data_IF_414752927536
#
_entry.id   IF_414752927536
#
_cell.length_a   1.000
_cell.length_b   1.000
_cell.length_c   1.000
_cell.angle_alpha   90.00
_cell.angle_beta   90.00
_cell.angle_gamma   90.00
#
_symmetry.space_group_name_H-M   'P 1'
#
loop_
_entity.id
_entity.type
_entity.pdbx_description
1 polymer ?
#
# COMPACT_ATOMS: atom_id res chain seq x y z
N UNK A 1 -23.88 -14.62 -18.76
CA UNK A 1 -22.28 -14.97 -18.27
C UNK A 1 -22.21 -16.02 -17.82
N UNK A 2 -21.17 -16.80 -18.09
CA UNK A 2 -20.62 -18.15 -17.30
C UNK A 2 -20.03 -17.58 -16.12
N UNK A 3 -19.80 -18.86 -15.05
CA UNK A 3 -18.79 -18.23 -13.51
C UNK A 3 -17.21 -17.96 -13.98
N UNK A 4 -16.40 -18.34 -15.13
CA UNK A 4 -15.69 -18.13 -15.91
C UNK A 4 -15.61 -16.69 -16.37
N UNK A 5 -15.87 -16.24 -16.84
CA UNK A 5 -15.88 -15.66 -17.69
C UNK A 5 -16.39 -14.46 -17.00
N UNK A 6 -17.33 -14.05 -16.14
CA UNK A 6 -17.25 -12.92 -15.07
C UNK A 6 -16.44 -13.14 -13.70
N UNK A 7 -15.60 -14.29 -13.96
CA UNK A 7 -14.36 -14.18 -13.19
C UNK A 7 -13.12 -13.81 -13.62
N UNK A 8 -12.81 -14.13 -14.74
CA UNK A 8 -11.62 -13.45 -15.80
C UNK A 8 -12.48 -11.65 -16.35
N UNK A 9 -13.91 -11.32 -16.38
CA UNK A 9 -14.34 -9.78 -16.09
C UNK A 9 -13.39 -9.21 -15.24
N UNK A 10 -13.28 -9.65 -13.75
CA UNK A 10 -13.35 -8.87 -12.51
C UNK A 10 -11.62 -8.96 -12.59
N UNK A 11 -11.11 -10.24 -13.13
CA UNK A 11 -9.01 -10.58 -12.95
C UNK A 11 -9.30 -9.26 -13.81
N UNK A 12 -9.40 -8.52 -15.25
CA UNK A 12 -9.19 -8.33 -16.21
C UNK A 12 -9.48 -6.28 -16.23
N UNK A 13 -9.97 -6.30 -14.92
CA UNK A 13 -10.23 -5.09 -14.43
C UNK A 13 -11.89 -4.90 -15.24
N UNK A 14 -12.47 -5.29 -15.51
CA UNK A 14 -14.09 -4.70 -16.25
C UNK A 14 -15.12 -4.41 -14.75
N UNK A 15 -15.01 -3.02 -15.37
CA UNK A 15 -16.11 -2.76 -14.03
C UNK A 15 -17.49 -3.17 -15.15
N UNK A 16 -18.77 -3.16 -14.40
CA UNK A 16 -20.02 -3.20 -15.11
C UNK A 16 -20.93 -1.59 -15.08
N UNK A 17 -21.55 -1.17 -15.86
CA UNK A 17 -22.29 -0.26 -16.08
C UNK A 17 -23.75 -0.24 -15.38
N UNK A 18 -24.29 -1.14 -15.25
CA UNK A 18 -25.44 -1.08 -15.00
C UNK A 18 -25.50 -1.51 -13.61
N UNK A 19 -26.84 -1.50 -12.79
CA UNK A 19 -26.94 -2.67 -11.92
C UNK A 19 -27.70 -3.82 -11.68
N UNK A 20 -28.30 -3.90 -13.15
CA UNK A 20 -28.69 -5.22 -13.93
C UNK A 20 -27.15 -6.27 -13.86
N UNK A 21 -26.25 -5.67 -14.33
CA UNK A 21 -25.10 -6.37 -14.50
C UNK A 21 -24.35 -6.44 -12.85
N UNK A 22 -24.57 -5.84 -12.20
CA UNK A 22 -23.90 -6.23 -11.10
C UNK A 22 -24.67 -7.03 -10.37
N UNK A 23 -26.03 -7.33 -10.55
CA UNK A 23 -27.07 -8.30 -10.02
C UNK A 23 -27.09 -9.70 -10.44
N UNK A 24 -26.76 -9.69 -12.05
CA UNK A 24 -26.52 -10.94 -12.45
C UNK A 24 -25.15 -10.99 -12.34
N UNK A 25 -23.83 -10.26 -12.00
CA UNK A 25 -22.35 -10.40 -11.66
C UNK A 25 -22.15 -11.48 -10.47
N UNK A 26 -23.15 -10.99 -9.30
CA UNK A 26 -23.16 -11.41 -8.00
C UNK A 26 -23.93 -12.72 -7.92
N UNK A 27 -25.09 -12.41 -8.50
CA UNK A 27 -25.74 -14.12 -8.59
C UNK A 27 -25.24 -15.25 -9.50
N UNK A 28 -24.57 -15.35 -10.32
CA UNK A 28 -23.76 -15.96 -11.06
C UNK A 28 -22.48 -16.64 -9.83
N UNK A 29 -21.11 -15.32 -9.46
CA UNK A 29 -20.33 -15.86 -8.13
C UNK A 29 -20.81 -16.46 -6.95
N UNK A 30 -22.07 -16.41 -6.68
CA UNK A 30 -23.07 -16.51 -5.39
C UNK A 30 -23.01 -18.36 -5.52
N UNK A 31 -23.61 -18.91 -7.21
CA UNK A 31 -23.58 -19.95 -7.63
C UNK A 31 -22.16 -20.81 -7.57
N UNK A 32 -21.07 -20.08 -7.30
CA UNK A 32 -19.79 -20.73 -7.37
C UNK A 32 -19.03 -21.64 -5.94
N UNK A 33 -17.93 -22.33 -6.19
CA UNK A 33 -17.33 -23.19 -5.46
C UNK A 33 -16.54 -22.56 -4.12
N UNK A 34 -15.95 -21.50 -4.26
CA UNK A 34 -14.75 -21.00 -4.03
C UNK A 34 -14.28 -19.81 -4.00
N UNK A 35 -13.69 -19.07 -3.18
CA UNK A 35 -13.11 -17.88 -3.58
C UNK A 35 -13.45 -16.56 -4.10
N UNK A 36 -14.71 -16.30 -4.14
CA UNK A 36 -15.33 -15.27 -4.55
C UNK A 36 -15.83 -14.10 -3.81
N UNK A 37 -15.39 -14.30 -2.75
CA UNK A 37 -15.72 -13.21 -1.37
C UNK A 37 -15.46 -12.15 -1.93
N UNK A 38 -14.20 -11.50 -2.56
CA UNK A 38 -13.46 -11.04 -3.14
C UNK A 38 -14.15 -9.94 -4.14
N UNK A 39 -14.59 -10.76 -4.89
CA UNK A 39 -15.05 -10.40 -6.43
C UNK A 39 -16.29 -10.18 -6.14
N UNK A 40 -17.00 -10.16 -5.10
CA UNK A 40 -18.36 -10.06 -4.91
C UNK A 40 -18.22 -9.16 -3.67
N UNK A 41 -16.97 -8.60 -3.23
CA UNK A 41 -17.08 -7.01 -2.47
C UNK A 41 -16.70 -6.14 -3.32
N UNK A 42 -16.01 -6.72 -4.82
CA UNK A 42 -16.20 -5.84 -5.69
C UNK A 42 -17.15 -4.71 -6.12
N UNK A 43 -18.04 -6.17 -6.76
CA UNK A 43 -19.47 -5.77 -7.37
C UNK A 43 -20.10 -4.93 -6.14
N UNK A 44 -20.21 -5.34 -4.88
CA UNK A 44 -21.15 -4.66 -4.06
C UNK A 44 -20.62 -3.40 -3.62
N UNK A 45 -19.04 -3.15 -3.83
CA UNK A 45 -19.06 -1.50 -4.16
C UNK A 45 -19.32 -0.79 -5.69
N UNK A 46 -19.37 -1.79 -6.57
CA UNK A 46 -19.95 -0.96 -7.79
C UNK A 46 -21.61 -0.61 -7.84
N UNK A 47 -21.90 -1.70 -6.87
CA UNK A 47 -23.49 -1.52 -6.93
C UNK A 47 -23.87 -0.44 -5.99
N UNK A 48 -22.53 -0.01 -4.98
CA UNK A 48 -22.60 1.20 -4.26
C UNK A 48 -22.59 2.66 -5.23
N UNK A 49 -21.71 2.39 -5.82
CA UNK A 49 -21.26 3.62 -6.49
C UNK A 49 -22.53 3.73 -8.10
N UNK A 50 -23.38 2.43 -8.40
CA UNK A 50 -24.52 2.88 -9.28
C UNK A 50 -25.50 4.00 -8.60
N UNK A 51 -26.12 3.01 -7.74
CA UNK A 51 -27.09 3.00 -6.53
C UNK A 51 -26.78 4.35 -6.26
N UNK A 52 -25.89 4.61 -5.06
CA UNK A 52 -25.84 5.88 -4.67
C UNK A 52 -26.19 5.39 -3.22
N UNK A 53 -25.46 6.37 -2.33
CA UNK A 53 -25.61 6.30 -1.16
C UNK A 53 -26.89 6.03 -0.07
N UNK A 54 -27.92 6.77 -0.54
CA UNK A 54 -29.18 6.52 0.07
C UNK A 54 -29.76 5.70 -0.02
N UNK A 55 -30.18 4.27 1.57
CA UNK A 55 -30.78 3.38 0.84
C UNK A 55 -30.04 2.08 0.43
N UNK A 56 -29.18 2.46 -0.30
CA UNK A 56 -28.57 1.06 -0.57
C UNK A 56 -28.30 -0.48 0.11
N UNK A 57 -27.74 0.03 1.53
CA UNK A 57 -27.26 -1.43 1.97
C UNK A 57 -29.11 -2.51 2.72
N UNK A 58 -30.11 -1.41 2.37
CA UNK A 58 -31.59 -1.90 2.95
C UNK A 58 -31.76 -2.38 1.41
N UNK A 59 -31.66 -2.04 0.10
CA UNK A 59 -32.07 -2.57 -1.19
C UNK A 59 -30.96 -3.92 -1.45
N UNK A 60 -29.44 -3.62 -1.44
CA UNK A 60 -28.77 -4.90 -1.17
C UNK A 60 -28.47 -5.98 -0.64
N UNK A 61 -29.11 -6.14 1.00
CA UNK A 61 -29.81 -6.97 1.88
C UNK A 61 -30.98 -7.52 0.58
N UNK A 62 -32.07 -6.89 0.22
CA UNK A 62 -33.62 -7.44 -0.38
C UNK A 62 -33.02 -8.23 -1.70
N UNK A 63 -32.13 -7.28 -2.43
CA UNK A 63 -31.54 -7.86 -3.41
C UNK A 63 -31.19 -9.37 -3.86
N UNK A 64 -29.83 -9.31 -2.83
CA UNK A 64 -28.59 -10.29 -3.11
C UNK A 64 -29.24 -11.20 -1.62
N UNK A 65 -29.34 -11.40 -0.56
CA UNK A 65 -29.89 -12.11 0.83
C UNK A 65 -28.95 -13.02 1.02
N UNK A 66 -27.50 -12.39 0.60
CA UNK A 66 -26.15 -12.99 0.61
C UNK A 66 -25.84 -12.87 2.64
N UNK A 67 -25.97 -11.67 3.02
CA UNK A 67 -25.71 -11.65 4.84
C UNK A 67 -26.67 -11.21 5.52
N UNK A 68 -26.66 -11.69 6.31
CA UNK A 68 -27.94 -11.52 7.48
C UNK A 68 -28.19 -10.29 8.42
N UNK A 69 -27.13 -9.17 8.39
CA UNK A 69 -26.76 -8.19 8.75
C UNK A 69 -26.49 -7.17 7.79
N UNK A 70 -26.38 -5.93 8.18
CA UNK A 70 -26.26 -4.50 7.49
C UNK A 70 -24.94 -4.31 7.68
N UNK A 71 -24.10 -4.51 8.76
CA UNK A 71 -23.22 -4.33 8.92
C UNK A 71 -21.84 -5.03 8.45
N UNK A 72 -22.02 -6.19 7.90
CA UNK A 72 -21.39 -7.02 7.23
C UNK A 72 -21.46 -6.55 5.53
N UNK A 73 -22.60 -6.11 5.09
CA UNK A 73 -22.90 -5.50 3.78
C UNK A 73 -21.59 -4.27 3.86
N UNK A 74 -21.55 -3.56 4.33
CA UNK A 74 -20.92 -1.98 5.11
C UNK A 74 -19.65 -2.57 4.67
N UNK A 75 -18.88 -3.84 5.90
CA UNK A 75 -17.56 -4.34 5.57
C UNK A 75 -16.94 -4.71 4.38
N UNK A 76 -17.97 -5.51 3.81
CA UNK A 76 -17.84 -6.05 2.49
C UNK A 76 -17.85 -4.93 1.63
N UNK A 77 -18.51 -4.17 1.44
CA UNK A 77 -18.75 -3.15 0.51
C UNK A 77 -17.30 -2.09 0.60
N UNK A 78 -16.59 -1.76 1.80
CA UNK A 78 -15.53 -1.14 2.09
C UNK A 78 -14.52 -2.15 1.66
N UNK A 79 -14.27 -3.38 2.03
CA UNK A 79 -13.38 -4.23 1.06
C UNK A 79 -13.00 -3.60 -0.60
N UNK A 80 -14.50 -4.10 -0.65
CA UNK A 80 -14.75 -3.31 -2.15
C UNK A 80 -14.09 -2.29 -2.60
N UNK A 81 -14.53 -0.94 -1.79
CA UNK A 81 -13.88 0.42 -2.47
C UNK A 81 -12.02 0.10 -2.10
N UNK A 82 -11.06 -0.61 -1.16
CA UNK A 82 -10.29 -0.82 -1.38
C UNK A 82 -9.58 -1.37 -2.61
N UNK A 83 -10.51 -2.83 -2.98
CA UNK A 83 -10.28 -3.35 -3.99
C UNK A 83 -10.41 -2.33 -5.47
N UNK A 84 -11.38 -1.45 -5.34
CA UNK A 84 -12.05 -0.83 -6.60
C UNK A 84 -10.98 0.29 -6.43
N UNK A 85 -10.26 1.13 -5.63
CA UNK A 85 -9.16 1.96 -5.88
C UNK A 85 -7.89 1.04 -6.40
N UNK A 86 -7.37 0.08 -5.42
CA UNK A 86 -6.35 -0.96 -5.98
C UNK A 86 -6.20 -1.03 -7.64
N UNK A 87 -7.61 -1.76 -8.32
CA UNK A 87 -7.62 -1.57 -9.51
C UNK A 87 -7.64 -0.12 -9.92
N UNK A 88 -7.63 0.82 -9.98
CA UNK A 88 -7.58 1.86 -10.37
C UNK A 88 -6.16 2.50 -10.37
N UNK A 89 -5.34 2.38 -9.39
CA UNK A 89 -4.25 2.93 -8.94
C UNK A 89 -3.27 1.87 -9.06
N UNK A 90 -3.21 1.01 -8.73
CA UNK A 90 -2.20 -0.34 -8.49
C UNK A 90 -2.24 -1.31 -8.94
N UNK A 91 -2.07 -2.14 -9.81
CA UNK A 91 -3.06 -3.19 -11.13
C UNK A 91 -2.18 -4.38 -10.40
N UNK A 92 -0.91 -4.20 -9.70
CA UNK A 92 -0.47 -5.48 -9.34
C UNK A 92 -0.65 -5.74 -8.08
N UNK A 93 -0.86 -4.79 -6.95
CA UNK A 93 -1.25 -4.60 -5.81
C UNK A 93 -2.85 -5.47 -5.70
N UNK A 94 -3.97 -4.68 -6.77
CA UNK A 94 -4.71 -5.22 -7.30
C UNK A 94 -5.22 -6.63 -7.67
N UNK A 95 -4.49 -7.43 -7.98
CA UNK A 95 -4.32 -8.59 -8.09
C UNK A 95 -3.52 -9.35 -7.67
N UNK A 96 -3.12 -9.17 -6.54
CA UNK A 96 -2.33 -9.57 -5.33
C UNK A 96 -3.24 -9.96 -4.40
N UNK A 97 -3.95 -8.61 -4.21
CA UNK A 97 -5.06 -8.81 -3.01
C UNK A 97 -6.49 -9.33 -3.22
N UNK A 98 -6.58 -9.43 -4.82
CA UNK A 98 -8.06 -10.17 -4.97
C UNK A 98 -8.03 -11.80 -4.57
N UNK A 99 -6.91 -12.59 -4.69
CA UNK A 99 -6.67 -13.67 -3.64
C UNK A 99 -6.91 -13.56 -2.41
N UNK A 100 -6.17 -11.97 -1.55
CA UNK A 100 -6.44 -12.43 -0.34
C UNK A 100 -7.74 -12.88 0.52
N UNK A 101 -7.63 -13.66 1.48
CA UNK A 101 -8.71 -14.20 2.38
C UNK A 101 -9.51 -12.34 2.79
N UNK A 102 -10.78 -12.64 2.67
CA UNK A 102 -11.54 -11.47 2.81
C UNK A 102 -11.44 -11.16 4.16
N UNK A 103 -11.40 -11.59 4.83
CA UNK A 103 -11.06 -11.31 6.93
C UNK A 103 -9.92 -10.76 6.79
N UNK A 104 -8.78 -11.00 6.27
CA UNK A 104 -7.42 -9.81 6.49
C UNK A 104 -7.70 -9.07 5.46
N UNK A 105 -8.54 -8.89 4.24
CA UNK A 105 -8.99 -7.41 3.90
C UNK A 105 -9.82 -6.82 4.75
N UNK A 106 -10.59 -7.32 5.35
CA UNK A 106 -11.49 -6.55 6.34
C UNK A 106 -10.80 -5.56 7.44
N UNK A 107 -9.50 -6.45 7.71
CA UNK A 107 -8.67 -5.90 8.83
C UNK A 107 -7.92 -3.79 8.14
N UNK A 108 -7.89 -4.24 7.21
CA UNK A 108 -7.29 -2.76 6.40
C UNK A 108 -8.62 -1.51 6.26
N UNK A 109 -9.89 -1.92 6.77
CA UNK A 109 -10.63 -0.76 6.40
C UNK A 109 -10.58 0.27 7.63
N UNK A 110 -9.69 -0.01 8.70
CA UNK A 110 -8.92 1.90 9.45
C UNK A 110 -8.81 2.06 9.13
N UNK A 111 -7.73 2.25 7.72
CA UNK A 111 -7.03 3.17 6.67
C UNK A 111 -8.21 3.94 5.81
N UNK A 112 -9.53 3.33 5.35
CA UNK A 112 -10.04 4.03 5.23
C UNK A 112 -11.64 4.64 5.65
N UNK A 113 -11.40 4.25 7.16
CA UNK A 113 -12.13 4.95 8.12
C UNK A 113 -11.86 6.32 8.60
N UNK A 114 -13.18 7.38 8.62
CA UNK A 114 -12.87 8.32 9.44
C UNK A 114 -12.45 8.64 10.62
N UNK A 115 -11.65 9.00 11.37
CA UNK A 115 -11.20 8.87 12.75
C UNK A 115 -11.57 10.82 12.99
N UNK A 116 -12.33 10.16 14.50
CA UNK A 116 -13.16 11.38 14.96
C UNK A 116 -11.35 12.05 15.74
N UNK A 117 -11.15 13.19 15.47
CA UNK A 117 -10.11 13.55 15.95
C UNK A 117 -8.92 13.45 15.35
N UNK A 118 -8.43 13.22 14.85
CA UNK A 118 -7.55 12.12 13.71
C UNK A 118 -7.50 12.63 12.32
N UNK A 119 -6.95 12.96 11.75
CA UNK A 119 -6.78 13.00 9.88
C UNK A 119 -6.90 11.07 9.17
N UNK A 120 -8.07 11.19 8.22
CA UNK A 120 -7.86 9.79 7.84
C UNK A 120 -6.36 9.65 7.32
N UNK A 121 -6.12 8.17 7.36
CA UNK A 121 -4.67 7.66 7.12
C UNK A 121 -4.77 7.17 5.21
N UNK A 122 -6.39 7.49 5.00
CA UNK A 122 -6.40 7.46 3.65
C UNK A 122 -6.00 6.43 2.84
N UNK A 123 -5.96 6.43 1.73
CA UNK A 123 -5.99 5.40 0.66
C UNK A 123 -4.26 4.91 -0.06
N UNK A 124 -3.94 6.20 0.14
CA UNK A 124 -2.30 6.72 0.35
C UNK A 124 -1.08 5.68 0.79
N UNK A 125 -1.86 5.76 2.42
CA UNK A 125 -1.41 4.87 3.55
C UNK A 125 -1.44 3.48 3.78
N UNK A 126 -2.81 3.25 3.09
CA UNK A 126 -3.22 2.13 2.81
C UNK A 126 -1.81 1.82 1.67
N UNK A 127 -1.70 1.95 0.66
CA UNK A 127 -0.81 1.36 -0.18
C UNK A 127 0.50 1.26 0.20
N UNK A 128 0.96 2.30 0.76
CA UNK A 128 2.26 2.30 1.61
C UNK A 128 2.51 1.22 2.27
N UNK A 129 1.37 1.03 3.28
CA UNK A 129 1.13 -0.73 4.38
C UNK A 129 1.56 -1.67 3.33
N UNK A 130 1.06 -2.08 2.49
CA UNK A 130 0.88 -3.15 1.12
C UNK A 130 2.09 -3.08 0.70
N UNK A 131 2.66 -2.02 0.53
CA UNK A 131 4.04 -2.20 0.19
C UNK A 131 5.23 -2.38 0.79
N UNK A 132 5.20 -1.99 1.95
CA UNK A 132 6.16 -2.30 3.12
C UNK A 132 6.16 -2.77 3.88
N UNK A 133 5.15 -3.09 4.46
CA UNK A 133 5.00 -3.76 6.16
C UNK A 133 4.23 -5.55 5.57
N UNK A 134 3.23 -5.53 4.60
CA UNK A 134 2.46 -6.97 4.50
C UNK A 134 3.23 -7.85 4.56
N UNK A 135 2.84 -9.00 4.96
CA UNK A 135 2.98 -10.19 4.98
C UNK A 135 2.18 -11.16 4.41
N UNK A 136 2.63 -12.24 3.76
CA UNK A 136 1.50 -12.87 2.83
C UNK A 136 0.96 -13.78 3.63
N UNK A 137 2.13 -14.78 5.09
CA UNK A 137 2.27 -15.25 6.28
C UNK A 137 1.51 -15.01 7.00
N UNK A 138 0.89 -13.56 7.20
CA UNK A 138 0.14 -13.26 8.54
C UNK A 138 -0.94 -13.73 8.91
N UNK A 139 -1.34 -14.08 10.04
CA UNK A 139 -2.58 -14.20 10.17
C UNK A 139 -4.03 -13.33 10.03
N UNK A 140 -5.14 -13.28 10.32
CA UNK A 140 -5.38 -11.92 10.06
C UNK A 140 -5.27 -11.17 12.07
N UNK A 141 -5.53 -11.67 12.94
CA UNK A 141 -4.21 -11.14 14.37
C UNK A 141 -3.48 -10.15 13.83
N UNK A 142 -2.48 -11.09 12.95
CA UNK A 142 -1.25 -9.85 13.20
C UNK A 142 -1.36 -8.90 12.18
N UNK A 143 -2.10 -9.33 10.96
CA UNK A 143 -2.74 -8.13 9.89
C UNK A 143 -3.22 -6.70 10.79
N UNK A 144 -4.07 -7.57 11.62
CA UNK A 144 -5.20 -6.50 12.55
C UNK A 144 -4.06 -5.03 13.69
N UNK A 145 -3.07 -6.13 14.14
CA UNK A 145 -2.31 -5.76 15.36
C UNK A 145 -1.43 -4.82 14.35
N UNK A 146 -0.92 -5.09 13.46
CA UNK A 146 0.12 -4.39 12.61
C UNK A 146 -0.74 -2.61 11.96
N UNK A 147 -1.91 -3.54 11.35
CA UNK A 147 -2.68 -1.85 10.78
C UNK A 147 -3.36 -0.80 11.90
N UNK A 148 -3.52 -1.60 13.40
CA UNK A 148 -3.85 -0.77 14.32
C UNK A 148 -2.40 0.35 14.83
N UNK A 149 -1.20 -0.72 14.93
CA UNK A 149 0.61 0.47 14.94
C UNK A 149 0.50 1.44 13.53
N UNK A 150 0.08 0.85 12.69
CA UNK A 150 0.47 1.72 11.78
C UNK A 150 -0.34 3.39 11.48
N UNK A 151 -1.45 3.04 12.34
CA UNK A 151 -2.80 4.04 12.06
C UNK A 151 -2.45 5.10 13.70
N UNK A 152 -2.19 4.42 14.61
CA UNK A 152 -1.87 4.61 15.93
C UNK A 152 -0.21 4.56 16.30
N UNK A 153 0.35 5.21 15.78
CA UNK A 153 1.87 5.14 16.31
C UNK A 153 1.82 5.33 17.60
N UNK A 154 1.55 6.79 17.77
CA UNK A 154 1.46 7.19 19.62
C UNK A 154 1.00 6.15 20.48
N UNK A 155 0.26 5.13 19.89
CA UNK A 155 -0.15 3.96 21.29
C UNK A 155 0.92 2.92 21.29
N UNK A 156 1.93 2.89 20.64
CA UNK A 156 3.11 1.98 21.09
C UNK A 156 4.10 2.76 21.14
N UNK A 157 4.20 3.70 22.49
CA UNK A 157 5.64 4.69 22.76
C UNK A 157 6.95 3.30 21.95
N UNK A 158 6.97 2.10 21.83
CA UNK A 158 7.88 1.33 21.84
C UNK A 158 7.88 1.13 20.34
N UNK A 159 6.93 1.21 19.60
CA UNK A 159 6.82 0.86 17.92
C UNK A 159 6.12 1.49 17.10
N UNK A 160 6.53 2.93 17.32
CA UNK A 160 5.73 4.01 16.66
C UNK A 160 7.03 3.85 15.50
N UNK A 161 6.09 3.93 14.07
CA UNK A 161 7.54 4.01 12.98
C UNK A 161 8.36 5.08 13.20
N UNK A 162 9.75 3.91 13.63
CA UNK A 162 10.84 5.54 14.00
C UNK A 162 10.78 6.22 12.65
N UNK A 163 10.23 7.72 13.04
CA UNK A 163 9.96 8.29 12.11
C UNK A 163 11.44 8.88 11.93
N UNK A 164 11.49 8.37 10.62
CA UNK A 164 12.85 8.64 9.55
C UNK A 164 12.99 10.01 9.85
N UNK A 165 11.99 11.02 10.50
CA UNK A 165 12.46 12.25 10.46
C UNK A 165 14.18 11.55 11.13
N UNK A 166 14.82 11.66 10.42
CA UNK A 166 16.21 11.74 10.53
C UNK A 166 16.45 12.80 11.69
N UNK A 167 16.92 12.14 13.01
CA UNK A 167 16.87 13.01 14.46
C UNK A 167 18.10 13.98 13.94
N UNK A 168 19.11 14.05 12.98
CA UNK A 168 19.78 14.86 12.34
C UNK A 168 19.40 15.54 11.58
N UNK A 169 19.82 17.32 11.40
CA UNK A 169 19.54 18.17 10.79
C UNK A 169 19.92 17.96 9.34
N UNK A 170 18.28 17.74 8.59
CA UNK A 170 19.02 17.74 7.46
C UNK A 170 19.22 18.56 6.17
N UNK A 171 19.63 19.82 6.36
CA UNK A 171 20.65 20.68 6.35
C UNK A 171 21.96 20.65 6.60
N UNK A 172 22.30 19.99 7.47
CA UNK A 172 24.02 19.21 7.55
C UNK A 172 24.29 18.53 7.42
N UNK A 173 25.00 17.94 6.65
CA UNK A 173 25.73 16.97 6.41
C UNK A 173 26.35 15.93 7.01
N UNK A 174 25.90 15.25 7.23
CA UNK A 174 26.03 13.90 8.30
C UNK A 174 27.30 13.13 8.22
N UNK A 175 27.97 12.34 8.63
CA UNK A 175 29.18 11.87 8.80
C UNK A 175 28.63 10.26 8.14
N UNK A 176 29.59 9.67 7.61
CA UNK A 176 28.78 7.76 7.18
C UNK A 176 28.96 7.48 8.71
N UNK A 177 29.92 7.42 9.68
CA UNK A 177 30.12 6.83 10.58
C UNK A 177 28.59 7.33 11.78
N UNK A 178 28.26 8.16 11.62
CA UNK A 178 26.84 8.71 12.69
C UNK A 178 25.60 7.97 11.82
N UNK A 179 25.71 8.03 10.70
CA UNK A 179 24.90 7.13 9.84
C UNK A 179 24.61 5.71 10.30
N UNK A 180 25.72 4.56 10.38
CA UNK A 180 25.83 3.94 10.62
C UNK A 180 25.42 3.50 12.46
N UNK A 181 26.13 4.35 12.93
CA UNK A 181 25.48 4.15 14.31
C UNK A 181 24.15 4.29 14.96
N UNK A 182 23.94 5.45 13.91
CA UNK A 182 22.02 5.49 13.75
C UNK A 182 21.57 4.34 13.45
N UNK A 183 21.45 3.70 12.75
CA UNK A 183 20.65 2.08 11.95
C UNK A 183 20.66 1.30 13.28
N UNK A 184 22.60 1.42 13.75
CA UNK A 184 22.55 0.18 14.47
C UNK A 184 22.03 0.28 15.81
N UNK A 185 22.11 1.67 16.60
CA UNK A 185 21.28 1.80 17.56
C UNK A 185 19.63 1.95 17.83
N UNK A 186 18.89 2.19 16.29
CA UNK A 186 18.03 1.92 16.46
C UNK A 186 17.64 0.88 15.89
N UNK A 187 18.30 -0.08 15.39
CA UNK A 187 18.12 -1.66 15.35
C UNK A 187 17.25 -1.27 13.99
N UNK A 188 17.66 -1.03 12.45
CA UNK A 188 16.47 -0.67 11.58
C UNK A 188 16.37 -2.06 10.99
N UNK A 189 15.39 -2.93 10.39
CA UNK A 189 15.35 -3.84 10.05
C UNK A 189 15.26 -3.78 8.33
N UNK A 190 15.48 -4.61 7.68
CA UNK A 190 16.53 -4.50 6.36
C UNK A 190 14.89 -4.10 5.15
N UNK A 191 13.94 -3.69 5.78
CA UNK A 191 12.96 -3.15 4.98
C UNK A 191 12.89 -1.31 5.60
N UNK A 192 13.40 -1.19 6.63
CA UNK A 192 13.74 -0.01 7.37
C UNK A 192 14.71 0.70 6.85
N UNK A 193 15.76 0.27 6.12
CA UNK A 193 17.01 0.47 5.91
C UNK A 193 16.46 0.86 4.30
N UNK A 194 15.77 -0.23 3.40
CA UNK A 194 15.25 -0.16 2.22
C UNK A 194 14.49 0.97 1.86
N UNK A 195 13.79 1.74 3.00
CA UNK A 195 13.30 2.59 2.75
C UNK A 195 13.91 4.05 2.91
N UNK A 196 14.63 4.10 3.69
CA UNK A 196 15.89 5.15 3.88
C UNK A 196 16.45 5.28 2.26
N UNK A 197 16.88 4.04 1.72
CA UNK A 197 17.47 4.27 0.47
C UNK A 197 16.21 4.72 -0.94
N UNK A 198 15.22 4.20 -0.79
CA UNK A 198 14.43 4.88 -1.90
C UNK A 198 13.85 6.02 -1.80
N UNK A 199 13.93 6.43 0.02
CA UNK A 199 13.62 7.81 -0.12
C UNK A 199 14.70 8.64 -0.16
N UNK A 200 15.52 8.86 -0.25
CA UNK A 200 17.22 9.21 -0.60
C UNK A 200 17.38 9.13 -2.01
N UNK A 201 16.88 8.31 -2.58
CA UNK A 201 17.00 7.94 -3.77
C UNK A 201 15.91 9.30 -4.39
N UNK A 202 14.57 9.29 -4.05
CA UNK A 202 13.78 10.01 -4.74
C UNK A 202 13.99 11.37 -4.48
N UNK A 203 14.60 11.69 -3.06
CA UNK A 203 15.04 13.36 -2.79
C UNK A 203 16.11 13.52 -4.16
N UNK A 204 17.39 13.21 -4.33
CA UNK A 204 18.03 13.55 -5.13
C UNK A 204 17.66 13.41 -6.88
N UNK A 205 16.65 12.24 -7.25
CA UNK A 205 15.78 12.75 -8.13
C UNK A 205 14.94 13.43 -8.50
N UNK A 206 14.07 13.95 -7.74
CA UNK A 206 13.57 15.45 -7.28
C UNK A 206 14.19 16.80 -7.18
N UNK A 207 15.67 16.69 -6.54
CA UNK A 207 16.40 17.56 -6.68
C UNK A 207 17.27 17.94 -8.08
N UNK A 208 17.37 17.13 -8.58
CA UNK A 208 18.00 17.35 -9.95
C UNK A 208 17.21 18.66 -11.12
N UNK A 209 15.84 18.17 -11.44
CA UNK A 209 15.34 19.00 -12.21
C UNK A 209 15.35 20.77 -11.28
N UNK A 210 15.24 20.67 -10.14
CA UNK A 210 15.13 21.65 -9.89
C UNK A 210 16.06 22.04 -9.65
N UNK A 211 17.52 21.94 -9.11
CA UNK A 211 18.67 22.45 -9.89
C UNK A 211 19.21 22.54 -11.07
N UNK A 212 18.68 22.14 -12.32
CA UNK A 212 19.13 22.54 -13.70
C UNK A 212 18.18 24.02 -13.58
N UNK A 213 16.94 23.92 -13.38
CA UNK A 213 16.29 24.90 -13.27
C UNK A 213 16.24 26.31 -12.68
N UNK A 214 17.15 26.27 -11.69
CA UNK A 214 17.56 27.09 -10.77
C UNK A 214 19.42 27.30 -10.85
N UNK A 215 20.24 27.29 -11.98
CA UNK A 215 21.20 27.36 -11.86
C UNK A 215 21.96 28.86 -10.87
N UNK A 216 21.00 29.80 -10.85
CA UNK A 216 21.36 31.14 -10.31
C UNK A 216 21.74 31.13 -8.91
N UNK A 217 20.95 30.21 -8.00
CA UNK A 217 20.63 29.43 -7.01
C UNK A 217 22.09 29.03 -6.52
N UNK A 218 23.18 28.25 -7.15
CA UNK A 218 24.20 27.97 -7.01
C UNK A 218 25.59 28.56 -7.26
N UNK A 219 26.98 28.88 -6.46
CA UNK A 219 27.95 29.17 -6.73
C UNK A 219 28.99 28.45 -7.28
N UNK A 220 30.12 29.11 -7.85
CA UNK A 220 31.51 28.88 -8.15
C UNK A 220 31.65 27.29 -6.96
N UNK A 221 31.41 27.31 -5.94
CA UNK A 221 32.47 26.94 -4.66
C UNK A 221 31.30 25.23 -4.49
N UNK A 222 30.29 25.85 -5.07
CA UNK A 222 29.43 24.57 -4.63
C UNK A 222 29.11 23.35 -5.98
N UNK A 223 29.90 23.54 -6.94
CA UNK A 223 30.06 22.73 -7.56
C UNK A 223 31.50 21.56 -7.69
N UNK A 224 32.80 21.69 -6.76
CA UNK A 224 32.91 20.48 -6.57
C UNK A 224 32.55 19.65 -5.18
N UNK A 225 31.30 20.39 -4.62
CA UNK A 225 30.53 19.63 -3.73
C UNK A 225 29.80 18.72 -4.16
N UNK A 226 29.07 19.51 -5.45
CA UNK A 226 28.07 18.73 -6.15
C UNK A 226 28.80 17.07 -7.24
N UNK A 227 30.24 17.68 -7.48
CA UNK A 227 30.88 16.65 -7.75
C UNK A 227 31.36 15.72 -6.93
N UNK A 228 31.80 15.88 -5.60
CA UNK A 228 31.90 14.88 -4.75
C UNK A 228 30.89 13.91 -4.34
N UNK A 229 29.98 14.84 -4.21
CA UNK A 229 28.21 14.28 -3.64
C UNK A 229 27.96 13.18 -4.88
N UNK A 230 28.15 13.50 -6.30
CA UNK A 230 27.94 12.55 -7.43
C UNK A 230 28.75 11.47 -7.08
N UNK A 231 29.89 11.33 -7.33
CA UNK A 231 31.04 10.52 -7.08
C UNK A 231 30.30 9.44 -6.00
N UNK A 232 30.20 10.19 -4.78
CA UNK A 232 29.70 9.33 -3.62
C UNK A 232 28.32 8.41 -3.82
N UNK A 233 27.29 9.02 -4.65
CA UNK A 233 26.24 8.39 -4.81
C UNK A 233 26.49 7.10 -6.02
N UNK A 234 27.23 7.83 -6.62
CA UNK A 234 28.21 6.51 -7.87
C UNK A 234 28.24 5.15 -7.26
N UNK A 235 29.04 5.10 -6.52
CA UNK A 235 29.69 4.46 -5.61
C UNK A 235 28.76 3.29 -4.82
N UNK A 236 27.84 4.17 -3.76
CA UNK A 236 26.73 3.81 -3.37
C UNK A 236 26.29 2.82 -4.09
N UNK A 237 25.83 3.32 -5.27
CA UNK A 237 25.50 2.83 -6.26
C UNK A 237 25.68 0.91 -6.67
N UNK A 238 27.06 1.17 -6.96
CA UNK A 238 28.07 0.13 -7.07
C UNK A 238 27.41 -1.07 -5.75
N UNK A 239 27.80 -0.66 -4.74
CA UNK A 239 27.98 -1.42 -3.59
C UNK A 239 26.69 -2.11 -3.29
N UNK A 240 25.65 -1.40 -3.64
CA UNK A 240 24.65 -2.51 -3.25
C UNK A 240 23.94 -3.08 -4.67
N UNK A 241 24.37 -2.44 -5.59
CA UNK A 241 24.11 -3.08 -6.79
C UNK A 241 24.95 -4.71 -6.33
N UNK A 242 26.29 -4.76 -6.03
CA UNK A 242 27.05 -6.12 -5.79
C UNK A 242 26.78 -6.97 -4.22
N UNK A 243 25.86 -6.26 -3.25
CA UNK A 243 25.26 -6.81 -2.10
C UNK A 243 23.73 -7.56 -2.77
N UNK A 244 23.34 -6.98 -3.77
CA UNK A 244 22.22 -7.98 -4.41
C UNK A 244 22.83 -8.94 -5.22
N UNK A 245 24.06 -9.00 -5.82
CA UNK A 245 24.24 -10.03 -6.57
C UNK A 245 24.69 -11.26 -6.24
N UNK A 246 25.50 -10.74 -4.64
CA UNK A 246 25.58 -12.11 -3.88
C UNK A 246 24.82 -12.39 -3.39
N UNK A 247 23.94 -11.81 -2.54
CA UNK A 247 22.11 -12.33 -1.75
C UNK A 247 21.82 -13.18 -3.07
N UNK A 248 21.53 -12.86 -4.62
CA UNK A 248 21.01 -13.46 -5.20
C UNK A 248 21.81 -15.35 -5.79
N UNK A 249 22.59 -14.69 -5.78
CA UNK A 249 23.85 -15.86 -5.56
C UNK A 249 23.65 -16.82 -4.49
N UNK A 250 24.01 -16.32 -3.30
CA UNK A 250 23.28 -17.25 -2.04
C UNK A 250 21.63 -17.98 -1.94
N UNK A 251 21.08 -17.28 -2.44
CA UNK A 251 19.82 -17.77 -2.55
C UNK A 251 19.30 -19.08 -4.21
N UNK A 252 20.16 -18.78 -4.82
CA UNK A 252 20.16 -19.62 -5.72
C UNK A 252 21.19 -20.99 -5.97
N UNK A 253 21.92 -21.00 -4.52
CA UNK A 253 22.92 -22.60 -4.25
C UNK A 253 21.90 -22.87 -2.91
N UNK A 254 21.13 -22.77 -2.35
CA UNK A 254 19.88 -23.35 -1.53
C UNK A 254 18.89 -23.99 -2.43
#
# INVERSE_FOLDING_TARGET
MTFEEVKHKIVTGGTPETLEEVCDDIGVLTRGISGVEQSIALRLYDSYVLHGRHGWAGWAMETFGYYSDKATFYRRCGVGEILWRLRAAETVLFRKHLGTDISKLEALLPFMARQVGKPRPGFGALVNFLKLRWKDAWSREQVRDEVDRAIHPDKCAEDSPVQLAFDFDALTPQDEEKIVAFIEEKRLSPGQAGLLVMNGSRITAAALPYMTAHPEEFDAEDIPYLEEMRARLEDAARDIASLIAVKSQEVARQ
#
